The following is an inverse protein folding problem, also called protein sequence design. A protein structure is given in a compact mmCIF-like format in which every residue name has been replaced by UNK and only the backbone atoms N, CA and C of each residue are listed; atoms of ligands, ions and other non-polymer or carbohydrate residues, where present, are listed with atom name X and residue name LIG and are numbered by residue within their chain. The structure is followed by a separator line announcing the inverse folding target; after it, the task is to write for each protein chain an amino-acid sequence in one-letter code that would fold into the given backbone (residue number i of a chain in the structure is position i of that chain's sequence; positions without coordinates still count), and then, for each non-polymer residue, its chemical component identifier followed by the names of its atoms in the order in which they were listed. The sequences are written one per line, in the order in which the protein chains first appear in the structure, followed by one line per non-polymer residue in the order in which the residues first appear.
data_IF_415529832180
#
_entry.id   IF_415529832180
#
_cell.length_a   1.000
_cell.length_b   1.000
_cell.length_c   1.000
_cell.angle_alpha   90.00
_cell.angle_beta   90.00
_cell.angle_gamma   90.00
#
_symmetry.space_group_name_H-M   'P 1'
#
loop_
_entity.id
_entity.type
_entity.pdbx_description
1 polymer ?
#
# COMPACT_ATOMS: atom_id res chain seq x y z
N UNK A 1 -4.21 -6.78 -2.17
CA UNK A 1 -3.93 -6.58 -1.01
C UNK A 1 -3.69 -7.46 0.46
N UNK A 2 -5.32 -7.52 0.65
CA UNK A 2 -5.86 -8.09 1.71
C UNK A 2 -5.18 -9.25 1.65
N UNK A 3 -5.55 -10.58 0.27
CA UNK A 3 -4.62 -11.54 0.56
C UNK A 3 -3.42 -11.78 0.25
N UNK A 4 -2.42 -10.78 0.12
CA UNK A 4 -1.31 -10.66 -0.52
C UNK A 4 -0.30 -10.39 0.82
N UNK A 5 -1.19 -9.20 1.66
CA UNK A 5 -0.41 -8.94 2.92
C UNK A 5 0.71 -7.69 2.66
N UNK A 6 0.50 -7.01 1.71
CA UNK A 6 1.14 -6.14 1.12
C UNK A 6 0.88 -5.23 0.09
N UNK A 7 0.61 -3.49 0.18
CA UNK A 7 -0.02 -2.64 -0.57
C UNK A 7 0.95 -2.84 -2.04
N UNK A 8 1.87 -3.35 -1.98
CA UNK A 8 3.03 -3.60 -3.44
C UNK A 8 2.13 -4.27 -4.34
N UNK A 9 1.01 -4.66 -4.06
CA UNK A 9 -0.03 -5.35 -5.18
C UNK A 9 -0.48 -4.30 -6.01
N UNK A 10 -1.13 -3.43 -5.61
CA UNK A 10 -1.12 -2.22 -6.30
C UNK A 10 0.01 -1.67 -7.60
N UNK A 11 1.21 -2.04 -7.58
CA UNK A 11 2.36 -1.82 -9.10
C UNK A 11 1.57 -3.03 -10.19
N UNK A 12 0.82 -3.81 -9.62
CA UNK A 12 0.43 -4.92 -10.72
C UNK A 12 -0.74 -4.12 -11.71
N UNK A 13 -1.57 -3.19 -11.06
CA UNK A 13 -2.78 -3.07 -11.06
C UNK A 13 -2.99 -1.33 -12.03
N UNK A 14 -1.89 -0.67 -11.55
CA UNK A 14 -2.13 1.04 -11.29
C UNK A 14 -2.22 1.01 -13.13
N UNK A 15 -1.06 0.14 -13.76
CA UNK A 15 -1.45 0.35 -15.46
C UNK A 15 -2.48 0.35 -16.03
N UNK A 16 -2.92 -0.73 -15.84
CA UNK A 16 -4.57 -0.63 -15.93
C UNK A 16 -5.51 -0.14 -16.02
N UNK A 17 -5.43 0.74 -14.67
CA UNK A 17 -6.66 1.83 -13.93
C UNK A 17 -6.16 2.96 -14.92
N UNK A 18 -4.79 3.22 -15.42
CA UNK A 18 -4.71 4.25 -16.18
C UNK A 18 -5.58 4.07 -17.27
N UNK A 19 -5.23 2.84 -18.31
CA UNK A 19 -5.71 2.91 -19.49
C UNK A 19 -7.47 2.66 -19.10
N UNK A 20 -7.66 2.39 -18.50
CA UNK A 20 -9.28 1.99 -17.65
C UNK A 20 -9.92 3.48 -17.72
N UNK A 21 -9.35 4.50 -17.00
CA UNK A 21 -9.37 5.73 -17.17
C UNK A 21 -9.62 6.41 -18.05
N UNK A 22 -8.03 6.45 -19.34
CA UNK A 22 -8.03 7.29 -20.25
C UNK A 22 -9.24 6.56 -21.58
N UNK A 23 -9.76 5.45 -21.72
CA UNK A 23 -10.57 4.84 -22.70
C UNK A 23 -11.87 5.50 -21.86
N UNK A 24 -12.27 5.75 -20.71
CA UNK A 24 -13.47 5.91 -20.09
C UNK A 24 -13.61 7.35 -20.21
N UNK A 25 -12.63 8.41 -20.44
CA UNK A 25 -12.14 9.79 -20.25
C UNK A 25 -12.50 10.62 -19.18
N UNK A 26 -11.93 9.35 -17.92
CA UNK A 26 -11.86 9.46 -16.30
C UNK A 26 -10.51 10.00 -16.40
N UNK A 27 -10.37 11.32 -15.52
CA UNK A 27 -9.13 11.66 -14.90
C UNK A 27 -8.50 10.52 -14.08
N UNK A 28 -7.40 9.93 -14.88
CA UNK A 28 -6.40 9.02 -14.03
C UNK A 28 -6.30 9.05 -12.40
N UNK A 29 -5.98 10.31 -12.24
CA UNK A 29 -5.84 10.69 -10.91
C UNK A 29 -6.83 10.24 -9.51
N UNK A 30 -7.98 10.13 -10.07
CA UNK A 30 -9.11 9.55 -9.48
C UNK A 30 -9.10 8.55 -8.74
N UNK A 31 -8.98 7.31 -10.07
CA UNK A 31 -9.34 6.13 -9.37
C UNK A 31 -7.70 5.55 -9.19
N UNK A 32 -6.69 6.60 -9.77
CA UNK A 32 -5.43 6.12 -9.13
C UNK A 32 -5.09 6.28 -7.56
N UNK A 33 -5.22 7.21 -7.32
CA UNK A 33 -5.91 7.86 -5.75
C UNK A 33 -6.45 7.15 -4.43
N UNK A 34 -7.91 6.47 -5.37
CA UNK A 34 -8.76 5.45 -4.60
C UNK A 34 -7.14 4.12 -4.44
N UNK A 35 -7.17 3.48 -5.62
CA UNK A 35 -6.38 2.27 -5.66
C UNK A 35 -4.78 2.20 -4.93
N UNK A 36 -3.90 3.30 -4.81
CA UNK A 36 -2.89 3.38 -3.60
C UNK A 36 -3.45 3.51 -2.22
N UNK A 37 -4.53 4.96 -1.80
CA UNK A 37 -5.02 4.57 -0.81
C UNK A 37 -5.27 3.25 -0.17
N UNK A 38 -6.26 2.55 -0.98
CA UNK A 38 -7.07 1.08 -0.71
C UNK A 38 -6.07 -0.03 -0.91
N UNK A 39 -4.62 0.23 -1.56
CA UNK A 39 -3.59 -0.81 -1.40
C UNK A 39 -2.80 -0.73 0.50
N UNK A 40 -2.61 0.52 0.90
CA UNK A 40 -2.09 0.88 2.25
C UNK A 40 -3.20 0.77 2.99
N UNK A 41 -4.43 1.20 3.12
CA UNK A 41 -5.39 0.37 4.31
C UNK A 41 -5.65 -0.93 4.26
N UNK A 42 -6.01 -1.46 3.00
CA UNK A 42 -5.99 -3.14 2.92
C UNK A 42 -4.64 -4.04 3.59
N UNK A 43 -4.10 -3.37 4.06
CA UNK A 43 -2.54 -4.17 5.15
C UNK A 43 -3.11 -4.04 5.65
N UNK A 44 -4.04 -3.55 7.20
CA UNK A 44 -4.30 -3.46 8.37
C UNK A 44 -5.99 -4.34 8.17
N UNK A 45 -6.71 -4.62 6.85
CA UNK A 45 -7.62 -5.74 7.08
C UNK A 45 -6.95 -7.18 6.45
N UNK A 46 -5.49 -7.54 6.44
CA UNK A 46 -5.05 -8.65 6.43
C UNK A 46 -4.42 -9.46 6.72
N UNK A 47 -5.30 -10.68 7.16
CA UNK A 47 -4.81 -12.16 7.86
C UNK A 47 -3.18 -11.75 8.00
N UNK A 48 -2.98 -12.11 6.64
CA UNK A 48 -1.14 -12.50 6.62
C UNK A 48 -0.46 -11.35 7.24
N UNK A 49 -0.86 -10.40 6.77
CA UNK A 49 0.32 -9.14 7.47
C UNK A 49 0.83 -8.62 8.67
N UNK A 50 2.13 -8.68 8.43
CA UNK A 50 3.03 -8.67 10.15
C UNK A 50 2.46 -7.17 10.98
N UNK A 51 2.10 -6.69 10.51
CA UNK A 51 1.24 -5.48 11.40
C UNK A 51 0.04 -5.99 12.26
N UNK A 52 -0.89 -7.20 11.51
CA UNK A 52 -2.20 -7.51 12.07
C UNK A 52 -1.65 -8.78 13.07
N UNK A 53 -1.15 -9.28 12.49
CA UNK A 53 -0.25 -10.75 13.28
C UNK A 53 0.43 -10.06 14.64
N UNK A 54 1.13 -9.07 14.29
CA UNK A 54 2.16 -8.56 15.55
C UNK A 54 1.15 -7.71 16.71
N UNK A 55 0.22 -7.00 16.46
CA UNK A 55 -1.11 -6.57 16.75
C UNK A 55 -1.61 -7.67 17.89
N UNK A 56 -2.36 -8.85 16.85
CA UNK A 56 -3.76 -9.89 17.53
C UNK A 56 -2.43 -10.27 18.78
N UNK A 57 -1.28 -10.65 18.63
CA UNK A 57 -0.25 -11.31 19.23
C UNK A 57 0.32 -10.45 20.51
N UNK A 58 0.43 -9.34 20.30
CA UNK A 58 0.01 -8.01 21.55
C UNK A 58 -1.06 -8.18 22.63
N UNK A 59 -2.17 -8.37 21.98
CA UNK A 59 -3.29 -8.45 22.38
C UNK A 59 -3.87 -9.53 23.28
N UNK A 60 -3.37 -10.47 22.56
CA UNK A 60 -3.86 -12.56 23.42
C UNK A 60 -3.82 -12.49 24.16
N UNK A 61 -2.98 -11.61 25.37
CA UNK A 61 -2.92 -12.19 26.62
C UNK A 61 -3.89 -11.17 27.71
N UNK A 62 -4.49 -9.98 26.65
CA UNK A 62 -5.77 -9.49 27.57
C UNK A 62 -6.83 -9.79 26.75
N UNK A 63 -7.04 -11.11 26.24
CA UNK A 63 -8.43 -11.86 25.89
C UNK A 63 -8.79 -11.27 24.68
N UNK A 64 -8.47 -10.22 23.64
CA UNK A 64 -8.28 -10.18 22.65
C UNK A 64 -7.58 -11.25 21.43
N UNK A 65 -8.46 -11.58 21.02
CA UNK A 65 -8.06 -12.51 20.42
C UNK A 65 -8.07 -12.26 18.79
N UNK A 66 -7.19 -12.85 18.05
CA UNK A 66 -6.74 -12.36 16.46
C UNK A 66 -8.32 -12.57 15.33
N UNK A 67 -9.09 -13.78 15.69
CA UNK A 67 -10.38 -13.54 14.73
C UNK A 67 -11.02 -12.40 15.25
N UNK A 68 -11.40 -11.60 16.58
CA UNK A 68 -12.08 -10.95 16.57
C UNK A 68 -11.01 -9.20 16.19
N UNK A 69 -9.57 -9.13 16.21
CA UNK A 69 -9.24 -7.89 15.61
C UNK A 69 -9.42 -7.80 14.14
N UNK A 70 -9.42 -9.31 13.04
CA UNK A 70 -10.06 -9.39 12.06
C UNK A 70 -11.50 -8.83 11.96
N UNK A 71 -12.57 -9.57 12.46
CA UNK A 71 -13.89 -9.54 12.31
C UNK A 71 -14.04 -7.46 12.42
N UNK A 72 -13.48 -7.07 13.26
CA UNK A 72 -13.32 -5.88 13.64
C UNK A 72 -12.73 -5.00 12.42
N UNK A 73 -11.70 -5.19 12.25
CA UNK A 73 -10.89 -4.03 11.23
C UNK A 73 -10.94 -4.56 9.43
N UNK A 74 -11.40 -5.76 9.12
CA UNK A 74 -11.71 -6.04 7.76
C UNK A 74 -13.06 -5.32 7.04
N UNK A 75 -14.25 -5.28 8.11
CA UNK A 75 -15.48 -4.88 7.60
C UNK A 75 -15.11 -3.16 7.97
N UNK A 76 -14.04 -2.64 8.51
CA UNK A 76 -13.90 -0.84 8.44
C UNK A 76 -13.29 -0.58 7.72
N UNK A 77 -12.00 -1.52 7.08
CA UNK A 77 -11.55 -0.87 5.89
C UNK A 77 -12.06 -0.94 4.85
N UNK A 78 -13.08 -1.99 4.50
CA UNK A 78 -13.99 -1.84 2.89
C UNK A 78 -14.84 -0.36 3.53
N UNK A 79 -15.63 -0.15 4.34
CA UNK A 79 -16.23 0.46 4.22
C UNK A 79 -15.69 2.25 4.52
N UNK A 80 -14.30 2.29 4.75
CA UNK A 80 -13.88 3.38 4.58
C UNK A 80 -13.42 3.95 3.49
N UNK A 81 -13.23 2.80 2.20
CA UNK A 81 -13.10 3.18 1.07
C UNK A 81 -14.17 4.06 0.31
N UNK A 82 -15.18 3.69 0.90
CA UNK A 82 -16.34 4.51 -0.09
C UNK A 82 -16.64 6.07 0.20
N UNK A 83 -16.44 6.68 1.33
CA UNK A 83 -16.62 8.08 1.65
C UNK A 83 -14.96 8.25 0.77
N UNK A 84 -13.97 8.06 0.48
CA UNK A 84 -12.64 8.07 -0.11
C UNK A 84 -13.04 8.25 -1.60
N UNK A 85 -13.56 7.22 -1.63
CA UNK A 85 -13.83 6.68 -2.85
C UNK A 85 -15.05 8.40 -3.67
N UNK A 86 -15.74 8.18 -3.19
CA UNK A 86 -16.63 9.34 -3.51
C UNK A 86 -16.09 10.93 -3.70
N UNK A 87 -15.09 11.38 -2.56
CA UNK A 87 -14.70 12.30 -2.17
C UNK A 87 -13.62 12.20 -3.43
N UNK A 88 -12.92 11.69 -4.07
CA UNK A 88 -12.17 11.06 -4.98
C UNK A 88 -12.73 11.95 -5.87
N UNK A 89 -13.63 11.74 -6.21
CA UNK A 89 -14.58 11.71 -7.68
C UNK A 89 -14.87 12.99 -7.76
N UNK A 90 -14.55 13.69 -7.06
CA UNK A 90 -14.97 15.20 -6.88
C UNK A 90 -14.07 16.21 -7.21
N UNK A 91 -12.71 15.49 -7.28
CA UNK A 91 -11.47 16.13 -7.12
C UNK A 91 -10.66 16.65 -8.77
N UNK A 92 -10.53 17.65 -8.97
CA UNK A 92 -9.85 17.69 -10.08
C UNK A 92 -11.13 17.88 -11.24
N UNK A 93 -10.59 19.27 -12.53
CA UNK A 93 -11.24 19.25 -13.79
C UNK A 93 -11.40 17.69 -14.20
N UNK A 94 -12.51 17.35 -15.31
CA UNK A 94 -12.92 16.55 -16.35
C UNK A 94 -11.36 16.09 -17.08
N UNK A 95 -10.66 15.33 -17.84
CA UNK A 95 -9.71 14.98 -18.23
C UNK A 95 -9.39 15.90 -19.65
N UNK A 96 -10.74 15.90 -20.32
CA UNK A 96 -10.86 16.80 -21.42
C UNK A 96 -10.22 17.88 -21.28
N UNK A 97 -10.34 18.28 -19.66
CA UNK A 97 -10.39 20.48 -19.26
C UNK A 97 -9.08 20.58 -18.79
N UNK A 98 -7.91 19.67 -18.30
CA UNK A 98 -7.12 19.58 -18.10
C UNK A 98 -6.06 20.38 -18.68
N UNK A 99 -5.66 21.44 -18.64
CA UNK A 99 -4.72 21.87 -19.24
C UNK A 99 -3.41 21.26 -19.73
N UNK A 100 -2.93 20.76 -18.27
CA UNK A 100 -1.55 20.21 -18.22
C UNK A 100 -1.85 18.58 -19.09
N UNK A 101 -3.10 17.87 -19.22
CA UNK A 101 -3.38 16.21 -20.32
C UNK A 101 -3.18 17.06 -21.31
N UNK A 102 -4.11 18.11 -21.94
CA UNK A 102 -3.70 18.94 -23.43
C UNK A 102 -2.90 19.17 -23.70
N UNK A 103 -1.84 19.85 -23.01
CA UNK A 103 -0.61 20.23 -23.28
C UNK A 103 0.30 19.33 -24.00
N UNK A 104 0.45 18.16 -22.48
CA UNK A 104 0.79 16.76 -22.89
C UNK A 104 0.72 16.17 -24.15
N UNK A 105 -0.86 16.19 -24.47
CA UNK A 105 -1.31 15.28 -25.48
C UNK A 105 -1.08 15.98 -27.04
N UNK A 106 -0.88 17.51 -26.90
CA UNK A 106 -0.56 18.44 -28.16
C UNK A 106 1.51 17.95 -28.58
N UNK A 107 1.96 17.75 -27.05
CA UNK A 107 3.31 17.33 -27.74
C UNK A 107 3.54 16.23 -27.92
N UNK A 108 1.85 14.93 -27.90
CA UNK A 108 2.74 13.79 -28.40
C UNK A 108 3.07 12.83 -27.20
N UNK A 109 3.42 12.89 -25.96
CA UNK A 109 3.67 12.69 -24.63
C UNK A 109 2.42 11.37 -23.71
N UNK A 110 1.03 11.67 -24.77
CA UNK A 110 0.16 10.80 -23.77
C UNK A 110 -0.25 9.62 -25.20
N UNK A 111 0.05 8.82 -24.40
CA UNK A 111 -0.09 7.51 -25.69
C UNK A 111 -2.03 7.03 -25.78
N UNK A 112 -2.42 6.92 -27.40
CA UNK A 112 -3.60 6.96 -27.23
C UNK A 112 -4.18 5.25 -26.54
N UNK A 113 -4.86 5.11 -25.73
CA UNK A 113 -5.60 3.57 -25.17
C UNK A 113 -5.60 2.90 -25.84
N UNK A 114 -5.33 2.14 -25.43
CA UNK A 114 -5.28 0.11 -26.40
C UNK A 114 -6.69 -0.18 -26.83
N UNK A 115 -7.94 0.09 -26.29
CA UNK A 115 -8.75 0.67 -26.44
C UNK A 115 -9.31 -1.44 -26.58
N UNK A 116 -10.65 -2.21 -26.17
CA UNK A 116 -10.78 -3.34 -25.80
C UNK A 116 -11.02 -3.93 -27.11
N UNK A 117 -11.86 -3.04 -28.21
CA UNK A 117 -11.79 -3.43 -29.66
C UNK A 117 -10.47 -3.88 -30.77
N UNK A 118 -9.50 -3.25 -30.31
CA UNK A 118 -8.07 -3.69 -30.95
C UNK A 118 -7.14 -4.22 -30.33
N UNK A 119 -7.27 -4.61 -28.88
CA UNK A 119 -5.96 -5.47 -28.28
C UNK A 119 -6.12 -6.98 -29.14
N UNK A 120 -4.70 -7.13 -29.60
CA UNK A 120 -4.72 -8.71 -29.92
C UNK A 120 -3.29 -9.05 -29.30
N UNK A 121 -3.72 -9.91 -27.99
CA UNK A 121 -2.73 -10.34 -26.93
C UNK A 121 -1.35 -10.82 -27.58
N UNK A 122 -0.42 -10.44 -27.25
CA UNK A 122 0.81 -11.20 -27.97
C UNK A 122 1.18 -12.57 -27.44
N UNK A 123 1.76 -13.22 -28.56
CA UNK A 123 2.36 -15.00 -27.94
C UNK A 123 2.63 -14.73 -27.21
N UNK A 124 1.89 -16.13 -26.14
CA UNK A 124 2.57 -16.24 -24.79
C UNK A 124 2.05 -15.03 -23.53
N UNK A 125 0.75 -14.13 -23.95
CA UNK A 125 0.80 -13.17 -22.86
C UNK A 125 -0.16 -13.77 -21.82
N UNK A 126 -1.06 -15.05 -22.59
CA UNK A 126 -2.28 -15.73 -21.48
C UNK A 126 -1.12 -16.56 -20.99
N UNK A 127 -0.30 -17.18 -21.08
CA UNK A 127 0.83 -18.40 -20.50
C UNK A 127 1.44 -17.26 -19.37
N UNK A 128 2.16 -16.20 -19.57
CA UNK A 128 2.56 -15.14 -18.22
C UNK A 128 1.32 -14.44 -17.43
N UNK A 129 0.45 -14.28 -17.94
CA UNK A 129 -0.72 -14.08 -16.77
C UNK A 129 -0.80 -15.14 -16.04
N UNK A 130 -0.79 -16.71 -16.78
CA UNK A 130 -1.19 -18.04 -16.05
C UNK A 130 0.07 -17.89 -14.71
N UNK A 131 1.01 -17.83 -15.26
CA UNK A 131 2.29 -17.87 -14.67
C UNK A 131 2.34 -16.91 -13.44
N UNK A 132 1.89 -16.28 -13.52
CA UNK A 132 2.12 -14.64 -12.79
C UNK A 132 1.25 -15.32 -11.52
N UNK A 133 -0.30 -15.65 -12.15
CA UNK A 133 -1.16 -15.76 -10.83
C UNK A 133 -0.99 -17.31 -10.15
N UNK A 134 -0.39 -18.15 -10.59
CA UNK A 134 0.56 -19.22 -9.85
C UNK A 134 1.29 -18.54 -9.19
N UNK A 135 2.52 -17.77 -9.17
CA UNK A 135 3.31 -17.50 -8.33
C UNK A 135 2.40 -16.63 -7.59
N UNK A 136 1.58 -16.02 -7.45
CA UNK A 136 0.81 -15.03 -6.06
C UNK A 136 0.58 -16.52 -5.53
N UNK A 137 -0.59 -17.85 -6.06
CA UNK A 137 -0.72 -18.60 -5.27
C UNK A 137 -0.07 -19.14 -4.31
N UNK A 138 1.16 -19.58 -5.03
CA UNK A 138 2.28 -20.35 -4.49
C UNK A 138 2.97 -18.91 -3.21
N UNK A 139 3.16 -17.79 -3.07
CA UNK A 139 3.46 -17.06 -2.24
C UNK A 139 2.52 -16.95 -1.39
N UNK A 140 0.72 -16.82 -2.00
CA UNK A 140 0.09 -16.85 -0.72
C UNK A 140 -0.23 -18.36 0.01
N UNK A 141 0.31 -19.57 -0.42
CA UNK A 141 0.19 -20.55 0.63
C UNK A 141 1.09 -20.64 1.23
N UNK A 142 2.48 -20.13 0.76
CA UNK A 142 3.48 -20.19 1.51
C UNK A 142 3.69 -18.92 2.89
N UNK A 143 3.07 -18.07 2.85
CA UNK A 143 3.16 -16.87 3.59
C UNK A 143 2.03 -17.60 5.12
N UNK A 144 0.87 -18.50 4.16
CA UNK A 144 -0.19 -18.68 5.36
C UNK A 144 0.17 -19.99 5.89
N UNK A 145 1.21 -20.75 5.40
CA UNK A 145 1.38 -22.02 5.74
C UNK A 145 2.85 -21.85 6.95
N UNK A 146 3.57 -20.55 6.85
CA UNK A 146 4.73 -20.26 7.54
C UNK A 146 4.03 -19.47 8.45
N UNK A 147 2.57 -18.66 8.71
CA UNK A 147 2.28 -17.78 9.71
C UNK A 147 2.33 -18.68 11.17
N UNK A 148 2.64 -17.45 12.00
CA UNK A 148 2.20 -18.30 13.58
C UNK A 148 0.80 -19.04 13.56
N UNK A 149 -0.40 -18.22 13.31
CA UNK A 149 -1.71 -18.88 13.29
C UNK A 149 -2.13 -20.42 13.05
N UNK A 150 -1.52 -20.16 11.75
CA UNK A 150 -1.80 -21.64 10.87
C UNK A 150 -1.13 -22.77 11.68
N UNK A 151 0.51 -22.35 12.15
CA UNK A 151 1.77 -22.99 13.13
C UNK A 151 2.13 -24.46 12.27
N UNK A 152 1.74 -24.97 10.62
CA UNK A 152 2.60 -26.05 9.76
C UNK A 152 3.44 -25.81 9.84
N UNK A 153 4.37 -24.82 9.49
CA UNK A 153 5.88 -24.26 9.59
C UNK A 153 6.43 -23.25 10.72
N UNK A 154 6.63 -24.11 11.50
CA UNK A 154 7.12 -23.56 12.94
C UNK A 154 8.67 -21.96 12.63
N UNK A 155 9.56 -22.91 11.54
CA UNK A 155 10.61 -22.35 12.08
C UNK A 155 10.61 -23.11 9.89
N UNK A 156 10.72 -21.40 9.32
CA UNK A 156 10.76 -21.77 7.46
C UNK A 156 12.43 -21.37 7.60
N UNK A 157 12.48 -22.41 6.46
CA UNK A 157 14.33 -22.21 5.54
C UNK A 157 14.16 -20.98 5.03
N UNK A 158 13.18 -20.64 4.61
CA UNK A 158 13.16 -19.39 3.81
C UNK A 158 12.37 -18.42 3.96
N UNK A 159 12.69 -17.55 4.72
CA UNK A 159 11.59 -16.24 5.67
C UNK A 159 10.66 -15.73 4.25
N UNK A 160 9.45 -14.78 4.89
CA UNK A 160 8.45 -14.22 4.05
C UNK A 160 9.04 -13.73 2.83
N UNK A 161 9.89 -12.75 2.63
CA UNK A 161 10.02 -11.54 2.08
C UNK A 161 11.32 -12.43 0.81
N UNK A 162 12.30 -13.30 1.33
CA UNK A 162 13.01 -13.84 0.17
C UNK A 162 12.10 -14.90 -0.13
N UNK A 163 11.06 -15.43 0.31
CA UNK A 163 9.95 -16.52 -0.70
C UNK A 163 9.04 -15.82 -1.58
N UNK A 164 9.04 -14.45 -1.09
CA UNK A 164 8.33 -13.81 -2.58
C UNK A 164 9.35 -13.32 -3.77
N UNK A 165 10.31 -13.00 -3.22
CA UNK A 165 11.82 -12.53 -4.07
C UNK A 165 11.72 -14.05 -5.09
N UNK A 166 12.13 -14.88 -4.43
CA UNK A 166 12.63 -16.36 -4.91
C UNK A 166 11.37 -16.21 -6.15
N UNK A 167 10.24 -16.89 -5.44
CA UNK A 167 8.95 -17.11 -6.20
C UNK A 167 8.89 -16.08 -7.46
N UNK A 168 8.96 -14.51 -7.12
CA UNK A 168 8.99 -13.83 -8.49
C UNK A 168 9.52 -13.91 -9.54
N UNK A 169 10.79 -13.95 -9.00
CA UNK A 169 11.94 -13.93 -9.78
C UNK A 169 11.89 -15.06 -10.90
N UNK A 170 11.47 -16.33 -10.18
CA UNK A 170 11.46 -17.22 -10.86
C UNK A 170 10.49 -17.32 -11.90
N UNK A 171 8.93 -16.69 -11.43
CA UNK A 171 8.07 -16.75 -12.58
C UNK A 171 8.27 -15.63 -13.66
N UNK A 172 9.20 -14.66 -13.20
CA UNK A 172 9.23 -13.97 -14.61
C UNK A 172 10.87 -14.86 -15.28
N UNK A 173 11.67 -15.39 -14.83
CA UNK A 173 12.41 -16.12 -15.56
C UNK A 173 11.82 -17.01 -16.33
N UNK A 174 10.19 -18.17 -15.97
CA UNK A 174 10.06 -18.45 -16.76
C UNK A 174 9.05 -17.69 -17.85
N UNK A 175 8.38 -16.94 -17.56
CA UNK A 175 8.21 -15.71 -18.27
C UNK A 175 8.97 -15.48 -19.70
N UNK A 176 9.83 -15.03 -19.57
CA UNK A 176 11.20 -14.18 -20.44
C UNK A 176 11.60 -15.72 -21.47
N UNK A 177 11.33 -16.93 -20.42
CA UNK A 177 11.84 -18.13 -21.66
C UNK A 177 10.96 -18.70 -22.11
N UNK A 178 9.60 -18.65 -21.46
CA UNK A 178 8.54 -19.05 -22.95
C UNK A 178 7.95 -18.33 -23.99
N UNK A 179 8.16 -16.33 -23.51
CA UNK A 179 7.37 -15.71 -24.06
C UNK A 179 8.75 -15.59 -25.30
N UNK A 180 10.59 -15.36 -25.00
CA UNK A 180 11.59 -15.08 -25.78
C UNK A 180 11.22 -13.81 -26.20
N UNK A 181 11.20 -12.91 -24.55
CA UNK A 181 11.06 -11.33 -24.95
C UNK A 181 12.37 -11.32 -25.30
N UNK A 182 13.10 -10.30 -25.76
CA UNK A 182 14.39 -9.59 -25.35
C UNK A 182 14.43 -8.54 -24.13
N UNK A 183 15.76 -9.11 -23.54
CA UNK A 183 15.60 -8.34 -22.36
C UNK A 183 15.66 -6.55 -22.22
N UNK A 184 15.98 -6.51 -23.50
CA UNK A 184 15.57 -4.97 -23.70
C UNK A 184 14.51 -4.39 -23.65
N UNK A 185 13.60 -5.43 -24.66
CA UNK A 185 12.28 -4.79 -24.82
C UNK A 185 11.52 -4.31 -22.82
N UNK A 186 12.56 -5.46 -22.08
CA UNK A 186 11.67 -5.55 -20.59
C UNK A 186 12.05 -4.20 -19.54
N UNK A 187 13.18 -3.50 -20.15
CA UNK A 187 13.57 -2.65 -19.80
C UNK A 187 13.40 -1.06 -20.03
N UNK A 188 12.61 -1.31 -21.24
CA UNK A 188 12.28 -0.04 -21.66
C UNK A 188 10.49 0.09 -21.63
N UNK A 189 10.19 -0.82 -20.83
CA UNK A 189 8.69 -1.06 -20.54
C UNK A 189 8.81 0.57 -19.20
N UNK A 190 7.70 0.88 -18.98
CA UNK A 190 7.06 1.66 -18.54
C UNK A 190 6.83 1.00 -16.98
N UNK A 191 6.28 0.07 -16.83
CA UNK A 191 6.27 -0.84 -15.19
C UNK A 191 7.61 -1.01 -14.53
N UNK A 192 8.67 -1.22 -15.58
CA UNK A 192 9.84 -1.85 -15.21
C UNK A 192 10.82 -0.19 -14.69
N UNK A 193 10.42 0.36 -15.55
CA UNK A 193 11.31 2.44 -15.43
C UNK A 193 10.23 2.33 -13.86
N UNK A 194 9.11 2.54 -13.90
CA UNK A 194 8.38 3.09 -12.63
C UNK A 194 9.08 1.94 -11.61
N UNK A 195 9.02 0.85 -11.23
CA UNK A 195 9.72 -0.53 -10.40
C UNK A 195 10.79 0.29 -9.92
N UNK A 196 11.36 0.45 -10.91
CA UNK A 196 13.37 0.96 -10.84
C UNK A 196 13.60 2.09 -10.27
N UNK A 197 12.47 2.96 -10.56
CA UNK A 197 12.30 4.54 -10.21
C UNK A 197 12.25 4.39 -8.75
N UNK A 198 11.10 3.30 -8.05
CA UNK A 198 10.59 3.05 -6.85
C UNK A 198 11.48 2.50 -5.63
N UNK A 199 12.35 1.56 -6.56
CA UNK A 199 13.70 0.34 -5.89
C UNK A 199 14.59 2.16 -5.53
N UNK A 200 15.20 2.68 -6.32
CA UNK A 200 16.05 3.71 -5.81
C UNK A 200 15.64 4.53 -4.75
N UNK A 201 14.22 4.97 -5.29
CA UNK A 201 13.58 5.87 -3.72
C UNK A 201 13.89 5.15 -2.50
N UNK A 202 13.02 3.74 -2.61
CA UNK A 202 13.15 3.16 -1.40
C UNK A 202 14.78 2.97 -1.02
N UNK A 203 15.60 2.97 -1.91
CA UNK A 203 17.19 2.38 -1.60
C UNK A 203 17.43 4.24 -0.32
N UNK A 204 17.28 5.18 -1.40
CA UNK A 204 17.47 6.88 -0.76
C UNK A 204 16.97 7.25 0.14
N UNK A 205 15.96 7.04 0.12
CA UNK A 205 14.63 7.63 1.05
C UNK A 205 14.28 7.26 2.42
N UNK A 206 14.03 5.81 2.10
CA UNK A 206 13.68 5.03 3.23
C UNK A 206 14.99 4.76 3.89
N UNK A 207 16.17 4.06 3.18
CA UNK A 207 17.35 3.94 3.95
C UNK A 207 17.86 5.30 4.90
N UNK A 208 17.96 5.99 4.56
CA UNK A 208 18.02 7.26 4.61
C UNK A 208 16.88 7.84 6.37
N UNK A 209 15.80 7.72 6.06
CA UNK A 209 15.04 7.94 7.28
C UNK A 209 14.97 6.50 8.24
N UNK A 210 15.08 5.27 7.98
CA UNK A 210 15.12 4.21 8.49
C UNK A 210 16.80 4.68 9.50
N UNK A 211 17.90 4.71 9.02
CA UNK A 211 18.68 5.40 9.98
C UNK A 211 18.77 6.49 10.94
N UNK A 212 17.83 6.91 10.48
CA UNK A 212 17.48 8.56 11.05
C UNK A 212 16.88 8.33 12.58
N UNK A 213 15.77 7.17 12.15
CA UNK A 213 15.05 6.78 13.17
C UNK A 213 15.47 5.91 13.80
N UNK A 214 16.29 5.12 13.67
CA UNK A 214 17.32 4.17 14.81
C UNK A 214 18.06 4.93 15.57
N UNK A 215 18.47 6.16 14.94
CA UNK A 215 19.55 6.94 16.08
C UNK A 215 18.71 7.36 16.85
N UNK A 216 17.81 7.72 16.79
CA UNK A 216 16.37 8.88 18.10
C UNK A 216 15.48 7.70 18.27
N UNK A 217 15.94 6.55 17.92
CA UNK A 217 14.49 5.66 18.44
C UNK A 217 13.92 5.48 19.92
N UNK A 218 14.93 5.89 20.86
CA UNK A 218 14.92 6.14 22.21
C UNK A 218 13.97 6.70 22.84
N UNK A 219 14.42 8.05 21.88
CA UNK A 219 14.10 9.62 22.24
C UNK A 219 12.55 9.82 21.46
N UNK A 220 12.11 9.13 20.33
CA UNK A 220 10.91 8.77 19.79
C UNK A 220 9.84 8.13 20.48
N UNK A 221 10.28 6.82 20.77
CA UNK A 221 9.95 6.31 21.89
C UNK A 221 9.37 6.89 23.28
N UNK A 222 10.15 7.61 23.91
CA UNK A 222 10.20 8.69 25.25
C UNK A 222 9.00 9.50 25.22
N UNK A 223 9.18 10.13 23.75
CA UNK A 223 8.30 11.55 23.63
C UNK A 223 6.67 10.58 23.44
N UNK A 224 6.91 9.98 22.53
CA UNK A 224 5.80 9.24 22.17
C UNK A 224 5.15 8.72 23.93
N UNK A 225 5.84 8.19 24.61
CA UNK A 225 5.28 7.62 25.63
C UNK A 225 5.03 8.27 26.64
N UNK A 226 5.47 9.43 26.84
CA UNK A 226 4.71 10.90 27.45
C UNK A 226 3.46 11.51 27.18
N UNK A 227 3.73 11.39 25.63
CA UNK A 227 2.33 11.61 25.08
C UNK A 227 0.85 11.05 25.28
N UNK A 228 1.14 9.59 25.35
CA UNK A 228 0.27 8.14 25.06
C UNK A 228 -0.18 8.61 26.59
N UNK A 229 0.66 8.51 27.89
CA UNK A 229 0.51 8.11 29.22
C UNK A 229 0.02 9.62 29.63
N UNK A 230 -0.01 10.86 29.21
CA UNK A 230 -0.54 11.85 29.10
C UNK A 230 -2.14 11.73 28.75
N UNK A 231 -2.39 11.21 27.95
CA UNK A 231 -3.65 11.61 26.65
C UNK A 231 -3.72 10.38 25.75
N UNK A 232 -4.20 8.80 25.97
CA UNK A 232 -4.03 7.37 25.65
C UNK A 232 -4.89 7.52 24.48
N UNK A 233 -5.83 8.80 24.26
CA UNK A 233 -6.68 8.98 23.21
C UNK A 233 -5.66 9.39 21.57
N UNK A 234 -4.46 10.37 22.02
CA UNK A 234 -3.82 10.51 21.15
C UNK A 234 -2.72 9.37 20.19
N UNK A 235 -3.14 8.10 20.61
CA UNK A 235 -2.33 7.44 20.30
C UNK A 235 -2.45 7.01 18.86
N UNK A 236 -3.54 7.08 18.08
CA UNK A 236 -3.91 7.03 16.55
C UNK A 236 -3.39 8.18 15.97
N UNK A 237 -3.25 9.27 16.71
CA UNK A 237 -2.54 10.88 16.32
C UNK A 237 -0.85 10.37 15.94
N UNK A 238 -0.12 10.00 17.26
CA UNK A 238 1.46 9.47 17.45
C UNK A 238 1.41 8.52 16.17
N UNK A 239 0.57 7.54 16.15
CA UNK A 239 0.70 6.18 15.23
C UNK A 239 0.49 6.81 13.75
N UNK A 240 -0.06 7.60 13.36
CA UNK A 240 -0.26 7.96 11.81
C UNK A 240 1.00 9.12 11.50
N UNK A 241 1.70 9.81 12.21
CA UNK A 241 2.83 10.49 12.28
C UNK A 241 4.02 9.62 12.06
N UNK A 242 4.34 8.90 12.67
CA UNK A 242 5.14 7.73 13.25
C UNK A 242 5.48 7.09 11.95
N UNK A 243 3.67 6.55 11.28
CA UNK A 243 3.97 5.63 10.27
C UNK A 243 3.86 6.13 8.92
N UNK A 244 4.02 7.45 8.94
CA UNK A 244 4.32 8.72 7.95
C UNK A 244 5.86 8.76 7.68
N UNK A 245 6.30 8.53 8.96
CA UNK A 245 7.96 8.76 8.96
C UNK A 245 8.78 7.30 8.50
N UNK A 246 8.25 6.33 9.59
CA UNK A 246 8.65 4.94 9.17
C UNK A 246 8.50 4.23 7.94
N UNK A 247 7.69 4.56 7.36
CA UNK A 247 6.96 4.14 5.98
C UNK A 247 6.83 2.65 5.74
N UNK A 248 6.48 1.57 7.20
CA UNK A 248 6.06 0.87 7.16
C UNK A 248 4.72 0.66 8.68
N UNK A 249 3.93 -0.42 8.17
CA UNK A 249 2.60 -0.22 8.99
C UNK A 249 3.69 -1.34 10.01
N UNK A 250 4.30 -2.51 10.12
CA UNK A 250 4.73 -3.31 10.97
C UNK A 250 5.52 -2.87 11.75
N UNK A 251 6.73 -1.69 11.50
CA UNK A 251 7.64 -1.60 11.86
C UNK A 251 7.05 0.09 12.95
N UNK A 252 6.00 0.42 12.46
CA UNK A 252 5.23 1.42 13.20
C UNK A 252 4.70 0.14 14.70
N UNK A 253 3.72 -0.27 14.14
CA UNK A 253 3.19 -1.19 15.32
C UNK A 253 3.98 -1.71 16.20
N UNK A 254 5.42 -2.06 15.74
CA UNK A 254 6.36 -3.16 16.46
C UNK A 254 7.11 -2.42 17.49
N UNK A 255 7.37 -0.84 16.86
CA UNK A 255 8.59 0.43 17.72
C UNK A 255 6.95 1.05 18.84
N UNK A 256 5.69 1.18 18.63
CA UNK A 256 5.07 2.15 19.54
C UNK A 256 3.56 1.17 20.11
N UNK A 257 2.94 0.17 19.55
CA UNK A 257 2.29 -0.79 20.32
C UNK A 257 2.44 -1.20 21.50
N UNK A 258 3.41 -1.88 21.44
CA UNK A 258 3.81 -2.99 23.09
C UNK A 258 4.08 -1.60 24.60
N UNK A 259 4.48 -0.30 23.77
CA UNK A 259 4.96 0.99 24.80
C UNK A 259 3.66 1.41 25.15
N UNK A 260 2.58 1.49 24.39
CA UNK A 260 1.27 2.10 24.12
C UNK A 260 0.41 1.11 25.32
N UNK A 261 0.77 -0.02 24.80
CA UNK A 261 -0.06 -1.15 26.30
C UNK A 261 0.92 -1.39 27.31
N UNK A 262 1.82 -0.87 27.35
CA UNK A 262 2.31 -0.87 28.31
C UNK A 262 2.56 -0.01 29.57
N UNK A 263 1.73 0.99 28.67
CA UNK A 263 1.56 2.21 29.44
C UNK A 263 -0.09 2.33 29.76
N UNK A 264 -1.32 1.23 29.90
CA UNK A 264 -2.15 1.10 30.22
C UNK A 264 -3.03 1.33 29.12
N UNK A 265 -3.05 1.84 28.06
CA UNK A 265 -3.91 1.83 26.57
C UNK A 265 -4.63 0.40 26.48
N UNK A 266 -6.10 0.69 26.62
CA UNK A 266 -7.13 -0.53 26.59
C UNK A 266 -6.76 -0.81 25.45
N UNK A 267 -7.10 -2.63 25.01
CA UNK A 267 -6.86 -3.19 23.97
C UNK A 267 -8.12 -2.52 23.26
N UNK A 268 -9.11 -2.27 23.16
CA UNK A 268 -9.96 -1.73 22.52
C UNK A 268 -9.61 -0.45 21.91
N UNK A 269 -8.92 0.36 22.77
CA UNK A 269 -7.90 1.78 22.25
C UNK A 269 -7.21 1.22 21.49
N UNK A 270 -6.46 0.36 21.18
CA UNK A 270 -5.18 -0.05 20.80
C UNK A 270 -5.58 -0.69 19.01
N UNK A 271 -6.71 -1.66 19.05
CA UNK A 271 -7.64 -2.03 17.66
C UNK A 271 -8.13 -0.49 17.00
N UNK A 272 -8.87 0.07 17.76
CA UNK A 272 -9.54 1.07 17.27
C UNK A 272 -8.24 2.06 16.86
N UNK A 273 -7.14 2.44 17.48
CA UNK A 273 -5.88 3.15 17.25
C UNK A 273 -4.91 2.45 15.99
N UNK A 274 -5.05 1.19 16.01
CA UNK A 274 -4.08 0.34 14.76
C UNK A 274 -4.28 0.94 13.14
N UNK A 275 -5.47 1.59 12.77
CA UNK A 275 -5.53 1.89 11.47
C UNK A 275 -4.81 2.97 10.53
N UNK A 276 -4.42 3.37 12.03
CA UNK A 276 -3.54 5.09 11.73
C UNK A 276 -1.87 4.45 11.43
N UNK A 277 -1.19 3.21 11.28
CA UNK A 277 -0.19 2.79 10.57
C UNK A 277 -0.63 2.65 9.53
N UNK A 278 -1.03 2.53 8.79
CA UNK A 278 -1.58 2.87 7.51
C UNK A 278 -1.27 4.48 7.06
N UNK A 279 -0.97 5.26 7.55
CA UNK A 279 -0.71 6.57 7.14
C UNK A 279 0.36 6.72 5.76
N UNK A 280 0.63 6.37 5.29
CA UNK A 280 1.97 6.16 4.79
C UNK A 280 1.75 6.89 3.14
N UNK A 281 0.53 7.66 3.00
CA UNK A 281 -0.18 8.43 2.08
C UNK A 281 0.29 9.73 1.86
N UNK A 282 0.54 10.42 3.54
CA UNK A 282 0.54 11.68 3.68
C UNK A 282 2.16 12.27 3.03
N UNK A 283 2.80 11.60 2.71
CA UNK A 283 3.91 12.35 2.08
C UNK A 283 4.02 11.31 0.93
N UNK A 284 4.54 12.39 -0.28
CA UNK A 284 4.24 11.62 -1.66
C UNK A 284 5.75 11.11 -2.41
N UNK A 285 6.14 10.25 -0.61
CA UNK A 285 7.61 9.83 -1.50
C UNK A 285 7.32 8.09 -1.17
N UNK A 286 5.86 7.70 -0.42
CA UNK A 286 6.02 6.28 -0.58
C UNK A 286 6.22 5.58 -2.08
N UNK A 287 6.65 4.56 -2.30
CA UNK A 287 6.62 4.01 -3.68
C UNK A 287 5.18 3.88 -4.60
N UNK A 288 4.35 3.24 -3.78
CA UNK A 288 2.69 3.07 -4.48
C UNK A 288 2.88 4.51 -5.12
N UNK A 289 2.45 5.29 -3.85
CA UNK A 289 2.42 7.12 -4.69
C UNK A 289 3.44 7.12 -5.76
N UNK A 290 4.31 6.76 -5.96
CA UNK A 290 5.24 7.76 -6.92
C UNK A 290 5.53 6.85 -8.59
N UNK A 291 4.68 5.71 -7.75
CA UNK A 291 4.34 4.67 -9.59
C UNK A 291 3.09 4.84 -9.72
N UNK A 292 2.54 5.64 -9.28
CA UNK A 292 0.72 6.16 -9.79
C UNK A 292 1.08 7.21 -10.40
N UNK A 293 2.39 8.04 -9.99
CA UNK A 293 2.85 9.44 -10.71
C UNK A 293 3.07 9.02 -12.22
N UNK A 294 4.37 8.35 -11.97
CA UNK A 294 5.10 7.75 -13.45
C UNK A 294 4.32 7.10 -14.08
N UNK A 295 3.34 6.40 -13.98
CA UNK A 295 2.35 5.44 -14.63
C UNK A 295 1.33 6.09 -15.67
N UNK A 296 0.94 7.41 -14.85
CA UNK A 296 0.18 8.18 -15.25
C UNK A 296 0.68 9.40 -16.49
N UNK A 297 0.85 8.77 -17.88
CA UNK A 297 1.24 9.70 -18.86
C UNK A 297 0.20 11.04 -19.41
N UNK A 298 -0.59 11.10 -18.53
CA UNK A 298 -1.31 12.55 -18.66
C UNK A 298 -1.39 13.30 -17.79
N UNK A 299 -0.19 13.32 -17.02
CA UNK A 299 0.10 14.03 -15.83
C UNK A 299 -1.11 14.44 -15.41
N UNK A 300 -1.96 13.94 -15.22
CA UNK A 300 -3.46 14.17 -14.28
C UNK A 300 -3.03 13.51 -12.56
N UNK A 301 -2.51 12.61 -12.42
CA UNK A 301 -1.27 12.36 -11.14
C UNK A 301 -0.19 12.81 -10.94
N UNK A 302 0.11 14.05 -10.00
CA UNK A 302 1.27 14.86 -9.93
C UNK A 302 1.10 15.53 -8.89
N UNK A 303 2.67 15.03 -7.94
CA UNK A 303 3.09 16.03 -6.79
C UNK A 303 2.95 17.37 -7.56
N UNK A 304 2.37 18.66 -6.53
CA UNK A 304 2.76 19.84 -6.90
C UNK A 304 3.52 20.81 -6.39
N UNK A 305 3.47 22.04 -6.07
CA UNK A 305 4.90 22.64 -5.31
C UNK A 305 5.20 22.29 -3.78
N UNK A 306 4.50 21.93 -2.96
CA UNK A 306 3.94 21.65 -1.55
C UNK A 306 3.98 20.39 -1.57
N UNK A 307 4.54 19.88 -0.81
CA UNK A 307 4.41 18.35 0.25
C UNK A 307 3.50 17.95 0.44
N UNK A 308 1.99 18.83 0.59
CA UNK A 308 0.87 18.04 0.85
C UNK A 308 0.00 18.19 -0.55
N UNK A 309 0.55 18.94 -1.57
CA UNK A 309 -0.08 19.19 -2.71
C UNK A 309 -0.09 18.15 -3.63
N UNK A 310 -0.81 16.86 -3.61
CA UNK A 310 -0.97 15.70 -4.09
C UNK A 310 -2.32 15.13 -4.07
N UNK A 311 -3.12 14.08 -5.37
CA UNK A 311 -4.20 13.72 -5.58
C UNK A 311 -4.57 12.41 -3.99
N UNK A 312 -3.73 12.19 -3.05
CA UNK A 312 -3.60 10.98 -2.69
C UNK A 312 -3.92 11.23 -1.08
N UNK A 313 -3.81 12.67 -0.89
CA UNK A 313 -4.02 12.97 0.94
C UNK A 313 -5.12 13.09 1.08
N UNK A 314 -6.28 13.68 0.30
CA UNK A 314 -7.46 13.99 0.64
C UNK A 314 -8.50 12.64 1.02
N UNK A 315 -8.48 11.63 -0.16
CA UNK A 315 -8.89 10.58 -0.05
C UNK A 315 -8.20 9.84 1.02
N UNK A 316 -6.85 9.88 1.04
CA UNK A 316 -6.47 8.80 2.10
C UNK A 316 -6.61 9.57 3.84
N UNK A 317 -6.72 10.86 3.57
CA UNK A 317 -7.20 11.39 5.37
C UNK A 317 -8.79 11.24 5.08
N UNK A 318 -9.65 11.25 4.77
CA UNK A 318 -10.59 10.84 4.49
C UNK A 318 -11.20 9.04 4.92
N UNK A 319 -10.64 8.21 3.98
CA UNK A 319 -10.43 6.93 4.55
C UNK A 319 -9.78 6.98 5.86
N UNK A 320 -8.34 7.06 6.08
CA UNK A 320 -7.87 7.14 7.79
C UNK A 320 -8.98 7.34 8.29
N UNK A 321 -10.10 8.34 8.70
CA UNK A 321 -10.82 9.08 9.29
C UNK A 321 -12.03 8.03 9.61
N UNK A 322 -12.83 7.57 8.30
CA UNK A 322 -13.86 6.80 8.21
C UNK A 322 -13.35 4.95 8.75
N UNK A 323 -11.97 4.79 8.74
CA UNK A 323 -11.21 3.58 9.53
C UNK A 323 -11.59 3.71 10.77
N UNK A 324 -11.11 4.63 11.39
CA UNK A 324 -10.66 5.05 12.75
C UNK A 324 -11.90 5.22 13.69
N UNK A 325 -12.97 5.76 13.18
CA UNK A 325 -13.95 6.02 13.95
C UNK A 325 -15.10 5.10 14.04
N UNK A 326 -15.39 4.31 13.25
CA UNK A 326 -15.92 3.22 12.99
C UNK A 326 -15.58 1.90 13.80
N UNK A 327 -13.92 1.52 13.66
CA UNK A 327 -13.17 1.11 14.93
C UNK A 327 -13.97 1.45 16.23
N UNK A 328 -13.70 2.24 16.83
CA UNK A 328 -13.83 3.02 18.26
C UNK A 328 -15.43 2.35 18.61
N UNK A 329 -16.34 2.54 17.39
CA UNK A 329 -17.49 2.36 17.96
C UNK A 329 -18.07 0.68 17.99
N UNK A 330 -17.32 -0.12 16.89
CA UNK A 330 -17.52 -1.28 16.82
C UNK A 330 -16.95 -2.82 18.24
N UNK A 331 -15.91 -1.64 18.96
CA UNK A 331 -15.39 -2.19 20.00
C UNK A 331 -15.96 -1.64 21.59
#
# INVERSE_FOLDING_TARGET
TVLAGTGHTAFSTLPVIVEVAKEGKVRPSRPLSIAVVASQMAICASPISAAVVLLASLLEPTGVGYLQVLAVVIPATFLSIFPAAWVANKFGKELEDDPVYLERKAQGLVKEPLGAGNYSPQKGAKASVLVFLVAIIIVMAWATLTSEQVGLIADPTLPRNEAIMTVMLTAATIIVMMTKVPAGDVLNTPVFKSGMSACICVLGVAWLGTSLINHYMDDIQSMAGSVIESSPWLLAVVLFFAAALLYSQAATTKALMPAALALGVSPITAVAAFPAVSALFILPTYPTLLAAVEMDDTGSTRIGKAVFNHPFLIPGTVSYTHLTLPTSDLV
#
